data_IF_148091015787
#
_entry.id   IF_148091015787
#
_cell.length_a   1.000
_cell.length_b   1.000
_cell.length_c   1.000
_cell.angle_alpha   90.00
_cell.angle_beta   90.00
_cell.angle_gamma   90.00
#
_symmetry.space_group_name_H-M   'P 1'
#
loop_
_entity.id
_entity.type
_entity.pdbx_description
1 polymer ?
#
# COMPACT_ATOMS: atom_id res chain seq x y z
N UNK A 1 11.54 -5.87 -4.50
CA UNK A 1 11.40 -5.02 -3.67
C UNK A 1 10.13 -6.29 -3.43
N UNK A 2 9.92 -6.20 -2.23
CA UNK A 2 8.77 -6.87 -1.43
C UNK A 2 7.97 -6.42 -0.57
N UNK A 3 6.53 -6.44 -0.93
CA UNK A 3 5.64 -5.96 -0.01
C UNK A 3 4.53 -6.81 0.80
N UNK A 4 4.64 -6.27 2.10
CA UNK A 4 3.51 -7.51 3.12
C UNK A 4 2.28 -6.60 3.73
N UNK A 5 1.13 -6.90 3.71
CA UNK A 5 -0.06 -6.21 4.56
C UNK A 5 0.11 -7.51 5.99
N UNK A 6 0.93 -7.26 7.35
CA UNK A 6 0.59 -7.97 8.44
C UNK A 6 -0.44 -7.70 9.19
N UNK A 7 -1.66 -8.49 10.06
CA UNK A 7 -1.97 -8.02 11.02
C UNK A 7 -1.25 -7.42 12.31
N UNK A 8 -1.54 -6.57 12.91
CA UNK A 8 -1.62 -6.05 14.04
C UNK A 8 -1.53 -7.35 15.07
N UNK A 9 -2.07 -7.65 15.34
CA UNK A 9 -2.01 -9.46 16.58
C UNK A 9 -0.69 -9.57 16.20
N UNK A 10 0.28 -9.10 15.45
CA UNK A 10 2.15 -9.98 15.56
C UNK A 10 2.29 -8.90 16.21
N UNK A 11 2.06 -8.21 16.98
CA UNK A 11 2.89 -7.47 17.70
C UNK A 11 3.79 -6.43 17.16
N UNK A 12 3.52 -6.08 15.63
CA UNK A 12 4.89 -5.82 15.33
C UNK A 12 4.46 -4.73 14.08
N UNK A 13 4.86 -3.15 14.50
CA UNK A 13 5.02 -1.85 13.92
C UNK A 13 5.51 -2.04 12.20
N UNK A 14 4.76 -1.28 11.89
CA UNK A 14 5.11 -1.27 9.84
C UNK A 14 6.83 -1.04 9.68
N UNK A 15 7.17 -1.80 9.18
CA UNK A 15 8.78 -1.49 8.91
C UNK A 15 9.03 -1.74 7.94
N UNK A 16 10.19 -1.31 7.68
CA UNK A 16 11.20 -1.75 6.56
C UNK A 16 12.94 -2.26 6.53
N UNK A 17 12.92 -2.91 5.86
CA UNK A 17 14.47 -3.56 5.79
C UNK A 17 14.90 -4.13 4.79
N UNK A 18 16.06 -3.39 4.79
CA UNK A 18 16.95 -3.66 3.52
C UNK A 18 18.21 -4.43 3.99
N UNK A 19 17.80 -5.54 2.77
CA UNK A 19 18.76 -6.93 3.11
C UNK A 19 20.04 -6.84 1.96
N UNK A 20 20.92 -5.63 1.89
CA UNK A 20 21.90 -4.95 1.30
C UNK A 20 22.46 -6.35 0.15
N UNK A 21 22.99 -7.60 0.87
CA UNK A 21 23.50 -8.61 0.26
C UNK A 21 22.64 -9.64 -1.03
N UNK A 22 21.21 -9.28 -0.91
CA UNK A 22 20.34 -9.46 -1.68
C UNK A 22 19.90 -8.51 -2.52
N UNK A 23 20.41 -7.48 -2.01
CA UNK A 23 19.74 -6.13 -2.86
C UNK A 23 18.05 -5.98 -3.19
N UNK A 24 17.55 -6.73 -1.52
CA UNK A 24 16.06 -6.57 -1.36
C UNK A 24 15.83 -5.37 -0.37
N UNK A 25 14.77 -4.71 -0.99
CA UNK A 25 14.00 -3.46 -0.04
C UNK A 25 12.83 -4.28 0.79
N UNK A 26 12.07 -4.37 1.59
CA UNK A 26 11.36 -5.21 2.16
C UNK A 26 10.13 -4.20 3.38
N UNK A 27 9.32 -3.82 2.49
CA UNK A 27 8.22 -3.24 3.20
C UNK A 27 6.54 -3.76 3.98
N UNK A 28 6.47 -3.82 5.28
CA UNK A 28 5.46 -4.09 5.74
C UNK A 28 5.19 -3.30 6.74
N UNK A 29 3.76 -3.40 6.02
CA UNK A 29 2.62 -2.28 6.78
C UNK A 29 1.79 -3.05 7.33
N UNK A 30 1.70 -2.74 8.59
CA UNK A 30 0.69 -3.44 9.92
C UNK A 30 -0.59 -2.99 9.53
N UNK A 31 -2.04 -3.73 9.83
CA UNK A 31 -3.06 -3.10 9.36
C UNK A 31 -3.92 -3.93 10.63
N UNK A 32 -4.56 -2.84 10.92
CA UNK A 32 -5.58 -3.76 12.03
C UNK A 32 -6.87 -4.51 11.42
N UNK A 33 -7.12 -5.66 11.80
CA UNK A 33 -8.25 -6.32 11.42
C UNK A 33 -9.47 -5.75 11.90
N UNK A 34 -9.32 -5.62 12.94
CA UNK A 34 -10.80 -5.19 13.52
C UNK A 34 -10.99 -4.07 13.09
N UNK A 35 -9.96 -2.96 12.74
CA UNK A 35 -10.45 -1.87 12.24
C UNK A 35 -11.42 -2.00 11.09
N UNK A 36 -11.18 -2.94 10.35
CA UNK A 36 -11.57 -3.03 8.85
C UNK A 36 -12.69 -3.84 8.64
N UNK A 37 -12.66 -5.18 9.92
CA UNK A 37 -13.85 -6.25 9.42
C UNK A 37 -15.55 -5.59 9.63
N UNK A 38 -15.38 -4.47 10.04
CA UNK A 38 -16.87 -3.80 9.83
C UNK A 38 -17.33 -3.35 9.05
N UNK A 39 -15.76 -2.62 7.82
CA UNK A 39 -16.25 -1.50 6.83
C UNK A 39 -17.04 -2.84 5.47
N UNK A 40 -17.65 -2.34 4.42
CA UNK A 40 -17.67 -3.15 3.16
C UNK A 40 -16.11 -3.23 2.50
N UNK A 41 -16.57 -4.21 1.43
CA UNK A 41 -15.43 -4.17 0.69
C UNK A 41 -14.95 -3.38 -0.27
N UNK A 42 -15.97 -1.68 -0.35
CA UNK A 42 -15.39 -1.07 -1.27
C UNK A 42 -14.45 -0.05 -0.09
N UNK A 43 -14.81 0.27 0.78
CA UNK A 43 -14.40 1.06 2.25
C UNK A 43 -12.89 0.37 2.47
N UNK A 44 -12.98 -0.97 2.89
CA UNK A 44 -11.73 -1.50 2.86
C UNK A 44 -10.54 -1.40 1.57
N UNK A 45 -10.67 -1.19 0.62
CA UNK A 45 -10.25 -1.53 -0.80
C UNK A 45 -9.74 -0.02 -0.60
N UNK A 46 -10.52 1.05 -0.64
CA UNK A 46 -10.43 2.39 -0.69
C UNK A 46 -8.76 2.81 0.24
N UNK A 47 -9.45 2.21 1.66
CA UNK A 47 -8.84 3.04 2.77
C UNK A 47 -7.60 2.35 2.95
N UNK A 48 -7.36 0.95 2.41
CA UNK A 48 -5.79 0.12 2.16
C UNK A 48 -4.82 0.53 1.24
N UNK A 49 -5.31 0.75 0.22
CA UNK A 49 -5.59 1.15 -1.08
C UNK A 49 -4.06 2.96 -0.80
N UNK A 50 -5.04 3.45 -0.38
CA UNK A 50 -4.20 4.93 0.38
C UNK A 50 -3.56 4.81 1.32
N UNK A 51 -3.64 4.44 2.35
CA UNK A 51 -2.44 3.55 3.69
C UNK A 51 -1.28 3.41 2.97
N UNK A 52 -1.09 2.20 1.83
CA UNK A 52 -0.62 1.76 1.35
C UNK A 52 0.76 2.69 0.40
N UNK A 53 -0.26 3.12 -0.48
CA UNK A 53 0.32 4.23 -1.43
C UNK A 53 1.63 5.30 -0.61
N UNK A 54 0.57 6.44 0.30
CA UNK A 54 1.16 6.80 1.14
C UNK A 54 2.01 6.28 2.11
N UNK A 55 1.99 5.36 2.88
CA UNK A 55 3.10 4.54 3.43
C UNK A 55 4.35 4.12 2.28
N UNK A 56 4.53 3.67 1.25
CA UNK A 56 5.64 3.81 0.32
C UNK A 56 5.87 5.07 0.12
N UNK A 57 5.47 5.50 -0.38
CA UNK A 57 5.80 7.01 -0.55
C UNK A 57 6.73 8.32 0.47
N UNK A 58 6.13 7.76 1.64
CA UNK A 58 7.29 8.51 2.63
C UNK A 58 8.65 7.68 3.05
N UNK A 59 8.08 6.38 2.82
CA UNK A 59 9.42 5.43 2.94
C UNK A 59 10.32 5.49 1.57
N UNK A 60 10.02 5.55 0.37
CA UNK A 60 11.08 5.95 -0.71
C UNK A 60 11.50 6.80 -0.11
N UNK A 61 10.78 8.45 0.06
CA UNK A 61 11.86 9.54 0.10
C UNK A 61 12.79 9.14 1.19
N UNK A 62 12.25 8.45 2.68
CA UNK A 62 13.28 8.50 3.30
C UNK A 62 14.24 7.61 3.28
N UNK A 63 14.49 6.29 2.06
CA UNK A 63 15.52 5.05 2.49
C UNK A 63 16.19 5.68 1.25
N UNK A 64 16.15 6.49 -0.04
CA UNK A 64 16.79 7.19 -0.88
C UNK A 64 17.56 5.70 -1.62
N UNK A 65 16.67 5.01 -2.22
CA UNK A 65 17.51 3.75 -3.00
C UNK A 65 18.18 3.69 -4.17
N UNK A 66 19.77 2.97 -3.78
CA UNK A 66 20.36 3.46 -5.11
C UNK A 66 19.96 2.75 -6.01
N UNK A 67 20.12 3.76 -7.55
CA UNK A 67 20.14 3.64 -8.64
C UNK A 67 18.67 3.17 -9.11
N UNK A 68 17.33 3.62 -7.96
CA UNK A 68 15.95 3.98 -8.53
C UNK A 68 15.78 5.38 -8.66
N UNK A 69 15.39 5.78 -9.21
CA UNK A 69 14.82 7.07 -9.80
C UNK A 69 13.15 6.64 -8.77
N UNK A 70 13.28 7.32 -7.51
CA UNK A 70 11.99 7.44 -6.49
C UNK A 70 10.67 7.90 -6.99
N UNK A 71 11.44 8.99 -8.05
CA UNK A 71 9.65 9.98 -8.30
C UNK A 71 9.08 9.44 -9.35
N UNK A 72 9.85 8.75 -10.36
CA UNK A 72 9.23 7.89 -11.06
C UNK A 72 8.85 6.92 -11.09
N UNK A 73 9.53 5.61 -9.82
CA UNK A 73 9.17 4.78 -9.57
C UNK A 73 7.92 5.10 -8.71
N UNK A 74 7.64 6.12 -8.07
CA UNK A 74 6.31 6.48 -6.96
C UNK A 74 5.17 6.55 -8.32
N UNK A 75 5.48 7.25 -8.59
CA UNK A 75 4.32 7.56 -10.15
C UNK A 75 4.16 6.47 -10.81
N UNK A 76 4.88 5.65 -11.54
CA UNK A 76 4.51 4.72 -12.19
C UNK A 76 3.25 3.74 -11.16
N UNK A 77 3.97 3.47 -9.98
CA UNK A 77 3.35 2.62 -9.29
C UNK A 77 1.83 3.27 -8.86
N UNK A 78 1.55 4.49 -8.55
CA UNK A 78 0.50 5.53 -8.46
C UNK A 78 -0.51 5.30 -9.58
N UNK A 79 -0.37 5.23 -10.93
CA UNK A 79 -0.50 4.57 -12.37
C UNK A 79 -1.29 3.02 -12.47
N UNK A 80 -0.40 2.46 -12.35
CA UNK A 80 -0.60 0.60 -11.75
C UNK A 80 -1.44 0.69 -10.88
N UNK A 81 -1.73 1.11 -9.79
CA UNK A 81 -2.73 0.86 -8.61
C UNK A 81 -4.08 1.49 -9.13
N UNK A 82 -4.38 2.62 -9.81
CA UNK A 82 -5.42 2.86 -10.50
C UNK A 82 -5.81 2.08 -11.41
N UNK A 83 -4.99 1.85 -12.44
CA UNK A 83 -5.57 0.72 -13.47
C UNK A 83 -5.99 -0.58 -12.68
N UNK A 84 -5.56 -0.89 -11.71
CA UNK A 84 -6.20 -2.23 -10.94
C UNK A 84 -7.36 -1.84 -9.95
N UNK A 85 -7.93 -0.98 -10.12
CA UNK A 85 -8.88 -0.17 -9.17
C UNK A 85 -8.32 -0.01 -7.73
N UNK A 86 -7.24 -0.10 -7.62
CA UNK A 86 -7.16 0.58 -6.47
C UNK A 86 -7.07 2.31 -6.52
N UNK A 87 -6.64 2.79 -5.32
CA UNK A 87 -6.25 4.23 -5.41
C UNK A 87 -7.66 5.22 -5.92
N UNK A 88 -9.03 4.52 -5.97
CA UNK A 88 -10.38 5.14 -6.02
C UNK A 88 -10.29 5.98 -5.39
N UNK A 89 -11.25 6.86 -5.67
CA UNK A 89 -12.00 8.00 -4.59
C UNK A 89 -13.41 6.93 -4.15
N UNK A 90 -13.50 7.73 -2.83
CA UNK A 90 -15.02 6.69 -2.05
C UNK A 90 -16.07 6.93 -2.72
N UNK A 91 -16.38 7.41 -3.76
CA UNK A 91 -17.64 7.66 -4.51
C UNK A 91 -17.18 6.74 -5.73
N UNK A 92 -16.27 6.69 -6.62
CA UNK A 92 -15.25 5.46 -7.39
C UNK A 92 -15.69 4.00 -6.88
N UNK A 93 -15.55 3.81 -5.46
CA UNK A 93 -15.15 2.66 -4.86
C UNK A 93 -16.82 2.04 -4.41
N UNK A 94 -17.86 3.09 -3.97
CA UNK A 94 -19.11 2.95 -4.00
C UNK A 94 -19.57 2.83 -5.12
N UNK A 95 -19.63 2.87 -6.23
CA UNK A 95 -19.98 2.44 -7.64
C UNK A 95 -19.61 1.36 -7.95
N UNK A 96 -18.48 1.16 -7.68
CA UNK A 96 -17.47 -0.34 -8.41
C UNK A 96 -18.09 -0.94 -7.50
N UNK A 97 -18.78 -1.40 -6.11
CA UNK A 97 -19.06 -2.24 -5.26
C UNK A 97 -20.87 -2.58 -5.53
N UNK A 98 -21.58 -1.14 -5.95
CA UNK A 98 -22.58 -1.20 -6.19
C UNK A 98 -22.93 -1.56 -7.45
N UNK A 99 -22.25 -2.01 -8.84
CA UNK A 99 -22.67 -2.01 -10.11
C UNK A 99 -21.56 -2.96 -10.45
N UNK A 100 -20.70 -3.79 -9.27
CA UNK A 100 -20.00 -5.22 -9.62
C UNK A 100 -18.67 -5.30 -10.95
N UNK A 101 -18.58 -4.01 -10.96
CA UNK A 101 -16.94 -3.98 -11.48
C UNK A 101 -16.10 -3.64 -11.19
#
# INVERSE_FOLDING_TARGET
MSYSCLPDEYGRNSSVRHVKAERVISFDLTVSEDRYKTWSVSKQRHALSHAFYTFLGEKMKKYKIEHLDTEEFTSDMGIWLKEIGWMQTEEEAELGEKYGL
#
